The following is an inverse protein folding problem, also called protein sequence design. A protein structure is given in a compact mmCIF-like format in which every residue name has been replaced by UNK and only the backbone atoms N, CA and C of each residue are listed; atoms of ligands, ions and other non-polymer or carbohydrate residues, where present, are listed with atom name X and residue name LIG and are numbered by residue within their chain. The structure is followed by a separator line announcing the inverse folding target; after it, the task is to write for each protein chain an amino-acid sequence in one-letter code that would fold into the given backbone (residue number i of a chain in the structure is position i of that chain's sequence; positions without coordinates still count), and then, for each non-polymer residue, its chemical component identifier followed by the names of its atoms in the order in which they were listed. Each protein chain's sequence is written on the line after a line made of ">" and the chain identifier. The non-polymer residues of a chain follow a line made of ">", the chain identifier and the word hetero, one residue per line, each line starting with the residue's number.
data_IF_903257598183
#
_entry.id   IF_903257598183
#
_cell.length_a   1.000
_cell.length_b   1.000
_cell.length_c   1.000
_cell.angle_alpha   90.00
_cell.angle_beta   90.00
_cell.angle_gamma   90.00
#
_symmetry.space_group_name_H-M   'P 1'
#
loop_
_entity.id
_entity.type
_entity.pdbx_description
1 polymer ?
#
# COMPACT_ATOMS: atom_id res chain seq x y z
N UNK A 1 7.14 14.88 -3.58
CA UNK A 1 6.02 15.04 -2.67
C UNK A 1 5.55 15.76 -1.86
N UNK A 2 4.68 16.78 -0.91
CA UNK A 2 4.50 16.86 0.16
C UNK A 2 4.01 15.83 1.59
N UNK A 3 4.53 15.46 2.30
CA UNK A 3 3.98 15.05 3.29
C UNK A 3 2.75 14.75 3.50
N UNK A 4 1.62 15.35 3.57
CA UNK A 4 0.43 15.00 3.65
C UNK A 4 -0.22 14.46 2.32
N UNK A 5 0.16 14.70 0.95
CA UNK A 5 0.04 13.89 0.08
C UNK A 5 0.24 11.91 0.06
N UNK A 6 1.79 12.68 0.75
CA UNK A 6 2.44 11.08 1.01
C UNK A 6 1.64 10.13 1.73
N UNK A 7 1.38 11.04 3.23
CA UNK A 7 0.34 10.13 3.97
C UNK A 7 -0.82 9.58 3.31
N UNK A 8 -1.72 10.23 2.46
CA UNK A 8 -2.63 10.04 1.99
C UNK A 8 -2.74 9.27 0.87
N UNK A 9 -1.65 8.78 -0.16
CA UNK A 9 -1.15 8.15 -0.97
C UNK A 9 -1.32 6.68 0.05
N UNK A 10 -0.52 6.74 0.79
CA UNK A 10 -0.46 5.26 1.91
C UNK A 10 -1.22 5.36 2.87
N UNK A 11 -2.34 6.05 2.96
CA UNK A 11 -3.61 5.74 3.61
C UNK A 11 -4.27 4.25 2.75
N UNK A 12 -5.14 5.30 1.36
CA UNK A 12 -5.18 4.30 0.02
C UNK A 12 -4.84 3.56 -0.42
N UNK A 13 -3.97 3.43 -0.16
CA UNK A 13 -2.71 1.83 -0.72
C UNK A 13 -3.43 0.77 0.57
N UNK A 14 -3.44 1.21 1.79
CA UNK A 14 -3.40 0.42 2.71
C UNK A 14 -5.13 0.08 2.70
N UNK A 15 -5.61 0.89 2.60
CA UNK A 15 -7.53 0.66 2.26
C UNK A 15 -7.87 -0.10 1.16
N UNK A 16 -6.96 0.55 -0.03
CA UNK A 16 -7.13 -0.65 -0.98
C UNK A 16 -6.88 -1.74 -1.80
N UNK A 17 -6.00 -2.32 -1.04
CA UNK A 17 -5.06 -3.71 -1.59
C UNK A 17 -5.69 -4.41 -0.20
N UNK A 18 -5.23 -5.70 -0.57
CA UNK A 18 -5.71 -7.22 0.34
C UNK A 18 -4.69 -7.33 0.81
N UNK A 19 -3.40 -6.71 1.11
CA UNK A 19 -1.72 -6.73 1.54
C UNK A 19 -2.07 -6.87 2.95
N UNK A 20 -1.19 -7.91 3.39
CA UNK A 20 -0.93 -7.90 5.33
C UNK A 20 0.11 -7.03 5.51
N UNK A 21 0.07 -6.19 6.37
CA UNK A 21 0.92 -5.13 6.97
C UNK A 21 1.96 -5.84 6.91
N UNK A 22 2.25 -6.75 7.13
CA UNK A 22 3.46 -7.65 7.59
C UNK A 22 4.16 -8.11 6.29
N UNK A 23 3.14 -8.00 4.79
CA UNK A 23 4.02 -8.35 3.98
C UNK A 23 4.60 -6.97 3.68
N UNK A 24 4.28 -5.51 3.66
CA UNK A 24 4.01 -4.40 3.36
C UNK A 24 5.48 -4.00 3.94
N UNK A 25 5.49 -4.50 5.22
CA UNK A 25 6.78 -3.64 6.13
C UNK A 25 7.59 -4.52 5.72
N UNK A 26 7.93 -5.61 5.34
CA UNK A 26 8.80 -6.32 4.89
C UNK A 26 9.32 -5.89 3.65
N UNK A 27 8.55 -5.74 2.56
CA UNK A 27 8.57 -4.98 1.46
C UNK A 27 9.55 -3.45 1.82
N UNK A 28 8.93 -2.70 2.18
CA UNK A 28 9.65 -1.58 2.72
C UNK A 28 11.06 -1.71 3.27
N UNK A 29 11.28 -2.97 4.30
CA UNK A 29 12.51 -2.59 4.96
C UNK A 29 13.66 -3.53 3.79
N UNK A 30 13.05 -4.30 2.52
CA UNK A 30 13.95 -4.51 2.04
C UNK A 30 14.25 -3.48 0.88
N UNK A 31 13.45 -2.81 0.47
CA UNK A 31 14.01 -1.50 -0.17
C UNK A 31 15.00 -0.90 0.31
N UNK A 32 14.47 -0.48 1.62
CA UNK A 32 15.79 0.13 2.37
C UNK A 32 17.47 -0.79 3.27
N UNK A 33 17.18 -1.96 1.95
CA UNK A 33 18.87 -2.67 1.90
C UNK A 33 18.55 -3.16 3.75
N UNK A 34 17.61 -3.75 4.20
CA UNK A 34 17.32 -4.28 5.48
C UNK A 34 16.52 -6.08 5.26
N UNK A 35 17.39 -6.97 5.91
CA UNK A 35 16.96 -8.22 6.03
C UNK A 35 16.06 -8.45 6.40
N UNK A 36 14.98 -9.61 5.93
CA UNK A 36 13.73 -9.98 7.26
C UNK A 36 14.59 -10.56 8.23
N UNK A 37 13.36 -10.54 8.85
CA UNK A 37 13.47 -11.24 10.30
C UNK A 37 12.79 -11.80 10.82
N UNK A 38 12.80 -12.78 11.73
CA UNK A 38 11.55 -13.10 12.05
C UNK A 38 10.11 -12.87 13.00
N UNK A 39 10.79 -11.46 13.77
CA UNK A 39 10.16 -10.69 14.34
C UNK A 39 8.50 -10.11 13.50
N UNK A 40 9.36 -9.91 11.75
CA UNK A 40 8.80 -9.17 11.60
C UNK A 40 7.28 -9.72 10.79
N UNK A 41 7.11 -10.93 11.25
CA UNK A 41 5.66 -11.72 10.83
C UNK A 41 4.11 -10.64 11.98
N UNK A 42 4.92 -9.83 12.64
CA UNK A 42 3.84 -9.46 14.03
C UNK A 42 4.13 -7.86 13.82
N UNK A 43 4.67 -7.36 12.59
CA UNK A 43 4.21 -5.62 12.21
C UNK A 43 3.09 -5.64 12.19
N UNK A 44 2.90 -4.33 12.57
CA UNK A 44 1.43 -3.66 12.47
C UNK A 44 1.00 -2.67 11.01
N UNK A 45 -0.20 -2.25 11.03
CA UNK A 45 -0.06 -1.13 9.80
C UNK A 45 0.69 0.09 10.28
N UNK A 46 0.23 0.38 11.14
CA UNK A 46 1.55 1.52 11.84
C UNK A 46 2.91 1.42 11.65
N UNK A 47 3.46 0.44 11.75
CA UNK A 47 4.90 0.47 11.14
C UNK A 47 5.21 0.45 10.07
N UNK A 48 4.49 -0.33 8.85
CA UNK A 48 4.10 -0.35 7.40
C UNK A 48 3.70 0.92 6.76
N UNK A 49 2.77 1.95 7.80
CA UNK A 49 2.31 3.30 7.21
C UNK A 49 3.74 3.93 7.30
N UNK A 50 4.41 3.70 8.11
CA UNK A 50 5.49 5.29 8.91
C UNK A 50 6.71 4.89 7.54
N UNK A 51 7.01 3.64 7.09
CA UNK A 51 7.97 3.22 6.32
C UNK A 51 7.54 3.50 4.81
N UNK A 52 6.10 3.25 4.51
CA UNK A 52 5.31 3.63 2.92
C UNK A 52 5.71 5.21 2.96
N UNK A 53 5.69 6.29 4.00
CA UNK A 53 4.84 7.58 4.14
C UNK A 53 5.94 7.85 3.42
N UNK A 54 7.83 7.40 4.36
CA UNK A 54 9.20 8.00 3.85
C UNK A 54 9.46 7.39 2.54
N UNK A 55 9.23 6.37 2.27
CA UNK A 55 9.72 5.75 1.01
C UNK A 55 8.83 6.36 0.06
N UNK A 56 7.15 6.85 0.08
CA UNK A 56 6.63 8.15 -1.06
C UNK A 56 7.46 9.44 -1.38
N UNK A 57 7.59 9.88 -0.16
CA UNK A 57 7.87 11.26 0.47
C UNK A 57 9.37 11.46 -0.42
N UNK A 58 10.20 10.24 -0.37
CA UNK A 58 11.43 10.37 -0.93
C UNK A 58 11.69 10.02 -2.25
N UNK A 59 10.88 9.46 -2.81
CA UNK A 59 10.70 8.91 -4.03
C UNK A 59 9.74 8.85 -5.13
N UNK A 60 9.66 9.97 -5.80
CA UNK A 60 8.79 9.91 -7.28
C UNK A 60 8.38 8.86 -8.01
N UNK A 61 9.25 7.83 -8.39
CA UNK A 61 9.58 6.75 -8.97
C UNK A 61 8.32 5.96 -8.47
N UNK A 62 9.10 5.87 -6.83
CA UNK A 62 8.11 4.48 -5.56
C UNK A 62 6.32 5.07 -5.88
N UNK A 63 6.00 6.42 -5.62
CA UNK A 63 4.98 7.24 -5.18
C UNK A 63 4.42 7.00 -6.64
N UNK A 64 4.56 7.11 -7.66
CA UNK A 64 3.61 6.48 -9.35
C UNK A 64 3.82 4.86 -9.15
N UNK A 65 4.48 3.93 -9.00
CA UNK A 65 4.40 2.99 -8.66
C UNK A 65 3.17 2.85 -7.39
N UNK A 66 3.17 2.79 -6.37
CA UNK A 66 1.71 2.81 -5.59
C UNK A 66 1.03 3.56 -5.62
N UNK A 67 0.57 4.52 -6.65
CA UNK A 67 -0.73 5.51 -6.88
C UNK A 67 -0.90 4.40 -8.26
N UNK A 68 -0.25 3.77 -8.77
CA UNK A 68 -0.72 2.56 -9.56
C UNK A 68 -1.13 1.65 -9.09
N UNK A 69 -0.78 1.62 -8.08
CA UNK A 69 -1.21 -0.36 -7.66
C UNK A 69 -2.95 0.13 -6.67
N UNK A 70 -2.93 1.50 -6.07
CA UNK A 70 -3.84 2.15 -5.84
C UNK A 70 -5.18 1.49 -6.64
N UNK A 71 -4.57 2.46 -8.10
CA UNK A 71 -5.81 2.79 -9.27
C UNK A 71 -6.48 1.29 -9.70
N UNK A 72 -5.19 0.18 -9.95
CA UNK A 72 -5.92 -0.93 -10.16
C UNK A 72 -7.05 -1.27 -9.31
N UNK A 73 -6.13 -1.53 -7.55
CA UNK A 73 -7.32 -1.85 -6.73
C UNK A 73 -8.31 -1.64 -6.64
N UNK A 74 -8.60 -0.31 -6.62
CA UNK A 74 -9.97 0.85 -6.76
C UNK A 74 -10.62 0.33 -7.80
N UNK A 75 -10.19 0.16 -9.07
CA UNK A 75 -10.97 -0.37 -10.11
C UNK A 75 -11.68 -1.73 -10.31
N UNK A 76 -10.48 -2.17 -9.69
CA UNK A 76 -11.29 -4.00 -9.78
C UNK A 76 -12.56 -4.31 -8.38
N UNK A 77 -12.46 -3.13 -7.63
CA UNK A 77 -13.76 -3.03 -6.48
C UNK A 77 -14.55 -2.10 -7.40
N UNK A 78 -14.56 -1.54 -7.58
CA UNK A 78 -15.87 -1.15 -8.22
C UNK A 78 -16.26 -1.40 -9.74
N UNK A 79 -15.51 -2.26 -10.33
CA UNK A 79 -16.04 -3.24 -11.49
C UNK A 79 -16.82 -4.54 -10.67
N UNK A 80 -16.06 -4.77 -9.68
CA UNK A 80 -17.12 -5.48 -8.75
C UNK A 80 -18.48 -5.52 -8.19
N UNK A 81 -18.82 -4.32 -7.34
CA UNK A 81 -19.84 -3.43 -7.00
C UNK A 81 -20.87 -3.21 -8.23
N UNK A 82 -21.21 -2.76 -8.99
CA UNK A 82 -21.03 -3.42 -10.39
C UNK A 82 -21.87 -4.41 -11.25
N UNK A 83 -21.20 -5.60 -11.26
CA UNK A 83 -21.38 -6.77 -11.48
C UNK A 83 -22.37 -7.36 -10.46
N UNK A 84 -22.44 -6.79 -9.43
CA UNK A 84 -22.85 -7.54 -8.16
C UNK A 84 -24.27 -6.75 -8.55
N UNK A 85 -24.80 -5.06 -8.69
CA UNK A 85 -25.61 -4.40 -8.88
C UNK A 85 -26.22 -4.68 -10.15
N UNK A 86 -25.99 -5.30 -10.78
CA UNK A 86 -26.37 -5.98 -11.96
C UNK A 86 -26.85 -7.28 -11.99
N UNK A 87 -26.64 -8.20 -10.72
CA UNK A 87 -27.31 -9.24 -10.52
C UNK A 87 -26.40 -10.38 -11.46
N UNK A 88 -25.07 -10.18 -12.15
CA UNK A 88 -24.14 -11.07 -12.64
C UNK A 88 -23.51 -12.44 -11.62
N UNK A 89 -23.47 -12.15 -10.74
CA UNK A 89 -22.51 -12.87 -9.47
C UNK A 89 -23.58 -14.52 -8.99
#
# INVERSE_FOLDING_TARGET
>A
MDDAAARLLAFRYMASTDRRAADVYRWCRRLLGHRDRARDCNALWSDAFDLLVVLIADSETFAAGIARRVAVAERAAAKFDQDRERGVA
#
